data_IF_988237354949
#
_entry.id   IF_988237354949
#
_cell.length_a   1.000
_cell.length_b   1.000
_cell.length_c   1.000
_cell.angle_alpha   90.00
_cell.angle_beta   90.00
_cell.angle_gamma   90.00
#
_symmetry.space_group_name_H-M   'P 1'
#
loop_
_entity.id
_entity.type
_entity.pdbx_description
1 polymer ?
#
# COMPACT_ATOMS: atom_id res chain seq x y z
N UNK A 1 -14.10 7.88 -4.41
CA UNK A 1 -13.21 7.65 -5.13
C UNK A 1 -12.69 6.67 -5.07
N UNK A 2 -11.99 5.61 -6.47
CA UNK A 2 -11.38 4.56 -6.63
C UNK A 2 -10.39 4.59 -6.19
N UNK A 3 -9.29 3.42 -5.55
CA UNK A 3 -8.25 3.32 -5.51
C UNK A 3 -7.95 2.28 -5.59
N UNK A 4 -6.73 1.77 -6.41
CA UNK A 4 -5.81 0.85 -6.59
C UNK A 4 -4.74 0.23 -6.16
N UNK A 5 -4.57 -0.49 -5.08
CA UNK A 5 -4.07 -1.15 -4.20
C UNK A 5 -2.83 -2.05 -4.91
N UNK A 6 -1.83 -2.10 -4.75
CA UNK A 6 -0.87 -3.32 -5.19
C UNK A 6 0.03 -3.57 -4.45
N UNK A 7 0.68 -4.98 -4.16
CA UNK A 7 2.04 -5.12 -3.78
C UNK A 7 2.73 -6.02 -4.57
N UNK A 8 3.74 -5.73 -4.69
CA UNK A 8 4.98 -6.58 -4.61
C UNK A 8 5.39 -7.50 -4.03
N UNK A 9 5.27 -9.08 -3.94
CA UNK A 9 5.61 -9.77 -2.74
C UNK A 9 6.80 -10.16 -2.34
N UNK A 10 8.18 -10.02 -1.75
CA UNK A 10 8.90 -10.40 -1.20
C UNK A 10 9.25 -11.57 -0.06
N UNK A 11 10.25 -12.11 -0.05
CA UNK A 11 10.63 -12.90 1.38
C UNK A 11 10.73 -11.84 2.43
N UNK A 12 11.31 -10.96 2.42
CA UNK A 12 11.97 -9.82 3.58
C UNK A 12 11.03 -8.99 3.82
N UNK A 13 10.87 -8.47 2.45
CA UNK A 13 9.66 -6.92 2.12
C UNK A 13 9.14 -7.39 0.83
N UNK A 14 8.32 -6.26 1.12
CA UNK A 14 7.14 -5.66 -0.30
C UNK A 14 7.54 -4.71 -0.25
N UNK A 15 7.06 -4.25 -1.82
CA UNK A 15 6.38 -2.57 -2.23
C UNK A 15 5.26 -2.80 -2.38
N UNK A 16 4.38 -1.83 -1.74
CA UNK A 16 3.40 -0.88 -1.90
C UNK A 16 3.30 -0.16 -2.56
N UNK A 17 2.17 0.46 -3.57
CA UNK A 17 1.77 0.89 -4.11
C UNK A 17 0.11 0.95 -4.43
N UNK A 18 0.29 2.27 -4.38
CA UNK A 18 -1.34 2.95 -4.25
C UNK A 18 -1.76 3.99 -5.29
N UNK A 19 -2.63 3.73 -6.09
CA UNK A 19 -2.78 4.64 -7.83
C UNK A 19 -4.47 5.63 -7.57
N UNK A 20 -4.68 6.51 -7.63
CA UNK A 20 -6.00 6.77 -7.81
C UNK A 20 -6.71 6.80 -9.15
N UNK A 21 -7.80 7.26 -9.56
CA UNK A 21 -8.22 7.12 -11.05
C UNK A 21 -7.99 7.76 -12.47
N UNK A 22 -6.97 8.34 -11.99
CA UNK A 22 -6.58 9.62 -13.16
C UNK A 22 -4.91 8.56 -13.12
N UNK A 23 -4.84 7.44 -12.03
CA UNK A 23 -3.33 7.21 -12.41
C UNK A 23 -2.10 7.30 -11.23
N UNK A 24 -2.65 8.54 -10.99
CA UNK A 24 -1.27 9.04 -9.70
C UNK A 24 -0.73 8.59 -8.52
N UNK A 25 0.21 8.75 -8.45
CA UNK A 25 1.06 7.86 -7.20
C UNK A 25 0.49 8.64 -5.85
N UNK A 26 -0.06 7.87 -5.04
CA UNK A 26 -0.58 8.44 -3.71
C UNK A 26 0.51 7.85 -3.11
N UNK A 27 0.65 6.47 -2.70
CA UNK A 27 1.87 5.54 -1.98
C UNK A 27 2.82 4.76 -2.63
N UNK A 28 3.90 5.39 -2.15
CA UNK A 28 5.21 3.88 -3.05
C UNK A 28 6.08 3.87 -2.36
N UNK A 29 6.01 3.08 -1.34
CA UNK A 29 6.77 2.79 -0.60
C UNK A 29 7.39 1.24 0.05
N UNK A 30 8.76 0.73 0.17
CA UNK A 30 9.42 -0.47 0.84
C UNK A 30 7.87 -0.75 2.47
N UNK A 31 7.41 -2.09 2.64
CA UNK A 31 7.21 -2.22 3.40
C UNK A 31 7.50 -3.86 4.00
N UNK A 32 8.01 -3.82 5.27
CA UNK A 32 8.73 -4.78 5.52
C UNK A 32 8.34 -6.30 6.48
N UNK A 33 8.40 -7.60 5.98
CA UNK A 33 7.29 -8.38 5.56
C UNK A 33 7.42 -8.83 6.94
N UNK A 34 6.55 -8.14 8.41
CA UNK A 34 6.03 -8.35 9.67
C UNK A 34 4.83 -8.00 9.86
N UNK A 35 4.14 -8.24 10.33
CA UNK A 35 2.35 -8.22 10.64
C UNK A 35 2.49 -7.02 11.14
N UNK A 36 3.36 -6.25 11.78
CA UNK A 36 2.75 -5.23 12.73
C UNK A 36 3.25 -4.35 11.09
N UNK A 37 3.63 -4.02 10.25
CA UNK A 37 4.34 -3.47 9.18
C UNK A 37 3.48 -3.65 8.06
N UNK A 38 2.51 -4.91 7.99
CA UNK A 38 1.30 -5.59 6.86
C UNK A 38 0.25 -4.83 7.80
N UNK A 39 -0.10 -4.70 8.66
CA UNK A 39 -1.26 -4.05 9.18
C UNK A 39 -0.79 -2.56 9.00
N UNK A 40 0.19 -1.74 9.74
CA UNK A 40 0.13 -0.51 9.66
C UNK A 40 0.12 0.10 7.88
N UNK A 41 0.70 -0.91 6.95
CA UNK A 41 -0.16 -0.36 5.39
C UNK A 41 -1.58 -0.46 5.44
N UNK A 42 -1.91 -1.98 5.55
CA UNK A 42 -3.46 -1.77 5.53
C UNK A 42 -4.54 -0.15 6.22
N UNK A 43 -4.19 -0.47 7.33
CA UNK A 43 -4.66 0.91 8.30
C UNK A 43 -4.09 2.72 7.03
N UNK A 44 -3.16 2.76 6.80
CA UNK A 44 -2.93 3.54 5.79
C UNK A 44 -3.47 3.74 4.79
N UNK A 45 -4.00 2.07 3.61
CA UNK A 45 -4.52 2.66 2.77
C UNK A 45 -6.35 2.58 3.03
N UNK A 46 -6.56 1.96 4.27
CA UNK A 46 -8.19 2.60 4.46
C UNK A 46 -8.22 3.77 5.16
N UNK A 47 -7.51 4.73 5.43
CA UNK A 47 -7.66 6.09 5.42
C UNK A 47 -7.52 6.66 4.62
N UNK A 48 -7.03 6.41 3.28
CA UNK A 48 -7.56 6.89 2.01
C UNK A 48 -9.10 7.08 1.10
N UNK A 49 -9.55 6.50 2.17
CA UNK A 49 -10.86 5.65 1.57
C UNK A 49 -12.61 6.01 2.25
N UNK A 50 -11.69 7.30 3.80
CA UNK A 50 -12.60 7.86 4.60
C UNK A 50 -12.73 9.17 4.19
#
# INVERSE_FOLDING_TARGET
MNYWVGFDVGKRFHWLCVLDGDGAILLSRRVDATEEQLEAACSEIAALGD
#
